data_IF_141206419687
#
_entry.id   IF_141206419687
#
_cell.length_a   1.000
_cell.length_b   1.000
_cell.length_c   1.000
_cell.angle_alpha   90.00
_cell.angle_beta   90.00
_cell.angle_gamma   90.00
#
_symmetry.space_group_name_H-M   'P 1'
#
loop_
_entity.id
_entity.type
_entity.pdbx_description
1 polymer ?
#
# COMPACT_ATOMS: atom_id res chain seq x y z
N UNK A 1 -11.34 -15.49 -50.63
CA UNK A 1 -10.06 -15.67 -49.85
C UNK A 1 -9.79 -14.23 -49.17
N UNK A 2 -10.30 -13.13 -49.75
CA UNK A 2 -9.16 -11.94 -49.13
C UNK A 2 -10.34 -11.52 -47.88
N UNK A 3 -11.37 -11.48 -47.70
CA UNK A 3 -12.40 -11.05 -46.87
C UNK A 3 -12.37 -11.96 -45.33
N UNK A 4 -11.87 -13.13 -45.25
CA UNK A 4 -12.20 -13.99 -44.10
C UNK A 4 -10.55 -13.44 -43.70
N UNK A 5 -9.46 -13.26 -44.25
CA UNK A 5 -8.32 -12.73 -43.50
C UNK A 5 -8.56 -11.32 -42.61
N UNK A 6 -9.83 -10.56 -42.97
CA UNK A 6 -10.21 -9.58 -42.37
C UNK A 6 -10.49 -9.25 -41.30
N UNK A 7 -11.70 -10.74 -41.50
CA UNK A 7 -12.85 -10.82 -40.32
C UNK A 7 -12.23 -11.13 -38.87
N UNK A 8 -10.80 -11.95 -39.18
CA UNK A 8 -10.04 -12.72 -38.18
C UNK A 8 -8.64 -11.42 -37.92
N UNK A 9 -8.47 -10.49 -38.25
CA UNK A 9 -7.54 -9.39 -37.79
C UNK A 9 -8.41 -8.63 -37.43
N UNK A 10 -9.93 -8.54 -37.37
CA UNK A 10 -10.79 -7.08 -36.85
C UNK A 10 -11.00 -8.17 -34.85
N UNK A 11 -11.25 -9.17 -35.04
CA UNK A 11 -11.88 -10.01 -33.90
C UNK A 11 -11.02 -10.18 -32.83
N UNK A 12 -9.31 -9.89 -33.46
CA UNK A 12 -8.01 -10.21 -32.59
C UNK A 12 -8.00 -8.67 -31.65
N UNK A 13 -8.53 -7.61 -32.81
CA UNK A 13 -8.23 -6.33 -31.89
C UNK A 13 -9.19 -5.84 -30.74
N UNK A 14 -10.34 -6.80 -30.47
CA UNK A 14 -11.28 -6.40 -29.34
C UNK A 14 -11.22 -6.76 -28.09
N UNK A 15 -10.17 -7.33 -27.98
CA UNK A 15 -9.74 -7.88 -26.77
C UNK A 15 -8.51 -7.67 -26.04
N UNK A 16 -8.17 -6.24 -26.24
CA UNK A 16 -7.29 -5.05 -25.37
C UNK A 16 -8.19 -4.76 -24.26
N UNK A 17 -8.12 -5.17 -23.65
CA UNK A 17 -8.73 -5.09 -21.96
C UNK A 17 -7.75 -4.13 -21.74
N UNK A 18 -7.57 -2.83 -21.17
CA UNK A 18 -7.20 -1.88 -20.48
C UNK A 18 -7.15 -2.08 -19.51
N UNK A 19 -5.82 -2.86 -18.62
CA UNK A 19 -5.68 -2.99 -16.85
C UNK A 19 -5.64 -1.69 -16.32
N UNK A 20 -6.65 -1.17 -15.73
CA UNK A 20 -6.49 -0.23 -15.18
C UNK A 20 -5.02 -0.05 -14.62
N UNK A 21 -4.64 0.43 -14.56
CA UNK A 21 -2.94 0.59 -14.07
C UNK A 21 -3.22 1.53 -12.59
N UNK A 22 -3.13 0.97 -11.97
CA UNK A 22 -3.35 2.11 -10.20
C UNK A 22 -2.49 2.84 -10.35
N UNK A 23 -2.43 4.24 -9.89
CA UNK A 23 -1.40 5.37 -10.19
C UNK A 23 -0.70 4.80 -8.45
N UNK A 24 0.45 4.70 -8.56
CA UNK A 24 0.77 4.56 -6.93
C UNK A 24 1.00 5.88 -6.37
N UNK A 25 0.80 6.02 -5.33
CA UNK A 25 0.93 7.18 -4.58
C UNK A 25 1.26 7.18 -3.35
N UNK A 26 2.39 8.48 -2.79
CA UNK A 26 3.77 8.10 -1.79
C UNK A 26 3.72 8.88 -0.75
N UNK A 27 3.39 8.34 0.29
CA UNK A 27 3.59 9.27 1.60
C UNK A 27 5.16 8.80 2.06
N UNK A 28 5.55 9.74 2.83
CA UNK A 28 6.67 9.85 3.94
C UNK A 28 6.28 9.93 5.44
N UNK A 29 6.93 9.87 6.72
CA UNK A 29 6.45 10.19 7.92
C UNK A 29 8.03 9.69 8.45
N UNK A 30 8.75 10.62 9.22
CA UNK A 30 9.81 10.29 10.27
C UNK A 30 9.36 10.45 11.79
N UNK A 31 9.96 9.29 12.80
CA UNK A 31 9.99 9.59 14.18
C UNK A 31 11.48 10.10 14.62
N UNK A 32 10.79 9.40 16.05
CA UNK A 32 12.02 9.20 16.67
C UNK A 32 12.74 8.24 16.52
N UNK A 33 12.07 7.33 16.09
CA UNK A 33 12.30 5.35 16.34
C UNK A 33 13.12 5.14 14.91
N UNK A 34 11.82 5.72 14.27
CA UNK A 34 11.86 4.80 12.22
C UNK A 34 11.44 5.71 11.63
N UNK A 35 11.57 5.36 10.03
CA UNK A 35 11.03 6.05 9.18
C UNK A 35 9.70 5.16 8.41
N UNK A 36 8.97 5.55 8.17
CA UNK A 36 8.11 5.38 7.27
C UNK A 36 7.65 5.56 5.93
N UNK A 37 7.37 4.92 4.73
CA UNK A 37 6.92 4.68 3.66
C UNK A 37 6.14 4.26 2.84
N UNK A 38 4.95 4.63 2.60
CA UNK A 38 3.69 4.14 2.26
C UNK A 38 3.99 4.43 0.58
N UNK A 39 3.55 3.24 -0.06
CA UNK A 39 3.21 3.42 -1.75
C UNK A 39 1.34 2.86 -1.42
N UNK A 40 0.72 3.82 -1.66
CA UNK A 40 -0.47 3.69 -1.57
C UNK A 40 -1.27 3.67 -3.07
N UNK A 41 -1.81 2.05 -3.35
CA UNK A 41 -2.30 1.97 -4.81
C UNK A 41 -3.82 2.23 -4.42
N UNK A 42 -3.90 3.73 -5.09
CA UNK A 42 -5.27 4.35 -5.24
C UNK A 42 -6.33 3.72 -6.40
N UNK A 43 -7.52 2.64 -5.33
CA UNK A 43 -8.68 2.14 -5.76
C UNK A 43 -8.54 0.67 -5.96
N UNK A 44 -6.89 -0.01 -5.49
CA UNK A 44 -6.58 -1.22 -5.24
C UNK A 44 -5.69 -1.74 -3.79
N UNK A 45 -6.52 -0.91 -2.41
CA UNK A 45 -5.76 -1.00 -1.45
C UNK A 45 -4.78 -2.00 -0.69
N UNK A 46 -4.98 -3.84 -1.81
CA UNK A 46 -4.49 -4.34 -1.84
C UNK A 46 -2.97 -4.51 -2.61
N UNK A 47 -2.93 -3.56 -3.64
CA UNK A 47 -1.31 -3.07 -4.44
C UNK A 47 -1.55 -2.60 -3.22
N UNK A 48 -1.14 -2.14 -2.34
CA UNK A 48 -0.03 -0.93 -1.11
C UNK A 48 1.13 -1.53 -0.92
N UNK A 49 1.58 -0.65 -0.11
CA UNK A 49 2.70 -1.24 1.01
C UNK A 49 3.39 -0.65 1.80
N UNK A 50 4.10 -0.38 2.75
CA UNK A 50 4.94 -0.03 3.97
C UNK A 50 6.12 -0.33 3.89
N UNK A 51 6.94 0.67 4.09
CA UNK A 51 8.48 -0.02 4.11
C UNK A 51 8.07 0.99 5.38
N UNK A 52 8.70 0.31 6.69
CA UNK A 52 9.21 0.81 7.42
C UNK A 52 11.03 0.57 7.56
N UNK A 53 11.63 1.72 8.20
CA UNK A 53 13.18 1.30 8.70
C UNK A 53 13.13 2.10 10.21
N UNK A 54 13.49 1.20 10.45
CA UNK A 54 14.25 1.49 12.20
C UNK A 54 15.46 2.20 12.19
N UNK A 55 15.64 3.57 12.81
CA UNK A 55 16.67 4.72 12.71
C UNK A 55 17.73 4.39 13.32
N UNK A 56 17.78 3.38 14.52
CA UNK A 56 19.26 2.82 15.33
C UNK A 56 19.69 1.64 14.32
N UNK A 57 19.01 0.90 13.81
CA UNK A 57 19.71 -0.34 13.73
C UNK A 57 19.46 -0.44 12.05
N UNK A 58 19.07 0.74 11.10
CA UNK A 58 18.56 0.16 9.60
C UNK A 58 18.09 -0.43 9.30
N UNK A 59 17.64 -1.49 10.37
CA UNK A 59 16.18 -2.34 9.99
C UNK A 59 15.18 -2.40 8.97
N UNK A 60 15.19 -2.30 7.80
CA UNK A 60 14.14 -2.25 6.99
C UNK A 60 13.07 -3.89 6.68
N UNK A 61 11.83 -3.03 7.15
CA UNK A 61 10.85 -4.46 7.46
C UNK A 61 9.61 -3.73 6.49
N UNK A 62 9.31 -4.70 5.39
CA UNK A 62 8.12 -4.66 4.82
C UNK A 62 6.46 -5.09 5.15
N UNK A 63 5.97 -4.12 4.96
CA UNK A 63 4.50 -4.76 5.62
C UNK A 63 3.55 -4.86 4.33
N UNK A 64 2.75 -5.53 4.13
CA UNK A 64 1.22 -5.76 3.33
C UNK A 64 0.02 -5.71 3.91
N UNK A 65 -1.15 -4.97 3.55
CA UNK A 65 -2.13 -5.09 3.50
C UNK A 65 -3.09 -6.60 3.97
N UNK A 66 -3.46 -6.36 5.19
CA UNK A 66 -4.52 -7.58 5.84
C UNK A 66 -4.96 -7.75 4.87
N UNK A 67 -5.81 -8.88 4.59
CA UNK A 67 -6.55 -9.57 2.92
C UNK A 67 -8.18 -9.45 3.92
N UNK A 68 -8.37 -9.36 5.22
CA UNK A 68 -9.27 -9.24 6.07
C UNK A 68 -9.56 -8.14 6.48
N UNK A 69 -10.07 -7.25 5.51
CA UNK A 69 -10.50 -5.76 5.83
C UNK A 69 -12.03 -5.66 6.91
N UNK A 70 -12.79 -5.87 7.56
CA UNK A 70 -13.98 -5.84 8.04
C UNK A 70 -14.45 -4.71 7.31
N UNK A 71 -15.69 -4.90 6.48
CA UNK A 71 -16.47 -4.38 5.83
C UNK A 71 -16.81 -2.77 5.97
N UNK A 72 -16.18 -2.53 7.71
CA UNK A 72 -16.78 -1.19 8.38
C UNK A 72 -15.89 -0.87 8.88
N UNK A 73 -14.51 -1.15 9.02
CA UNK A 73 -13.58 -0.72 9.73
C UNK A 73 -12.76 0.35 8.40
N UNK A 74 -12.97 2.07 9.09
CA UNK A 74 -12.44 2.91 8.32
C UNK A 74 -10.73 2.76 8.43
N UNK A 75 -10.19 1.52 8.71
CA UNK A 75 -8.71 1.63 9.08
C UNK A 75 -8.10 0.45 7.99
N UNK A 76 -7.05 0.90 7.70
CA UNK A 76 -6.30 -0.21 7.23
C UNK A 76 -4.93 -1.04 8.01
N UNK A 77 -4.81 -2.17 8.03
CA UNK A 77 -4.08 -2.78 8.69
C UNK A 77 -3.16 -3.11 7.74
N UNK A 78 -1.93 -3.64 8.42
CA UNK A 78 -0.91 -3.94 7.53
C UNK A 78 0.14 -4.56 8.77
N UNK A 79 0.40 -5.74 7.76
CA UNK A 79 1.41 -7.10 8.62
C UNK A 79 2.34 -7.37 7.53
N UNK A 80 3.61 -7.27 8.76
CA UNK A 80 5.39 -8.03 8.03
C UNK A 80 4.94 -9.12 7.00
N UNK A 81 5.69 -9.08 5.30
CA UNK A 81 5.36 -9.57 4.64
C UNK A 81 5.77 -11.30 5.58
N UNK A 82 4.93 -12.17 5.30
CA UNK A 82 5.35 -13.40 5.72
C UNK A 82 6.38 -14.17 4.84
N UNK A 83 6.84 -13.77 3.55
CA UNK A 83 7.83 -14.58 3.16
C UNK A 83 9.36 -13.59 3.80
N UNK A 84 9.27 -12.71 3.94
CA UNK A 84 10.53 -12.23 4.46
C UNK A 84 11.34 -12.85 6.06
N UNK A 85 12.16 -14.15 5.41
CA UNK A 85 12.05 -15.09 6.84
C UNK A 85 13.74 -14.32 7.83
N UNK A 86 13.65 -13.01 7.26
CA UNK A 86 14.71 -11.98 8.57
C UNK A 86 14.20 -11.47 9.34
N UNK A 87 12.41 -11.28 9.84
CA UNK A 87 11.15 -10.97 10.17
C UNK A 87 11.45 -12.35 11.80
N UNK A 88 11.72 -11.26 12.28
CA UNK A 88 11.05 -12.75 13.83
C UNK A 88 9.76 -11.65 14.15
N UNK A 89 8.80 -13.81 14.07
CA UNK A 89 7.45 -13.56 14.61
C UNK A 89 7.45 -12.93 16.11
N UNK A 90 5.98 -11.67 16.37
CA UNK A 90 6.17 -11.20 17.44
C UNK A 90 4.56 -11.39 17.84
N UNK A 91 4.07 -11.38 18.81
CA UNK A 91 2.65 -11.34 18.95
C UNK A 91 1.82 -10.17 18.95
N UNK A 92 2.49 -9.18 18.48
CA UNK A 92 2.09 -7.81 17.78
C UNK A 92 3.09 -7.04 16.66
N UNK A 93 2.84 -7.13 15.95
CA UNK A 93 3.83 -6.39 14.71
C UNK A 93 2.95 -5.96 13.92
N UNK A 94 2.47 -4.70 13.74
CA UNK A 94 0.98 -4.06 12.82
C UNK A 94 1.63 -2.82 12.92
N UNK A 95 0.73 -2.30 11.47
CA UNK A 95 0.87 -1.03 11.21
C UNK A 95 -0.66 -0.79 11.00
N UNK A 96 -1.30 -0.01 11.34
CA UNK A 96 -2.62 1.14 11.22
C UNK A 96 -2.69 2.05 10.39
N UNK A 97 -2.98 2.25 9.26
CA UNK A 97 -3.72 3.60 8.67
C UNK A 97 -5.19 4.26 8.96
N UNK A 98 -5.53 5.00 9.76
CA UNK A 98 -6.50 5.59 9.75
C UNK A 98 -7.38 6.52 9.03
N UNK A 99 -9.11 6.32 9.30
CA UNK A 99 -9.51 6.90 7.52
C UNK A 99 -9.20 6.66 6.49
N UNK A 100 -9.01 5.24 6.06
CA UNK A 100 -8.50 4.84 5.11
C UNK A 100 -9.75 4.42 4.43
N UNK A 101 -9.88 4.72 2.53
CA UNK A 101 -10.84 4.63 1.95
C UNK A 101 -10.73 3.37 0.93
N UNK A 102 -10.86 2.51 0.45
CA UNK A 102 -10.50 2.07 -1.40
C UNK A 102 -9.76 2.85 -1.68
N UNK A 103 -11.01 3.63 -2.39
CA UNK A 103 -10.92 4.90 -3.79
C UNK A 103 -11.48 5.74 -3.01
N UNK A 104 -10.27 7.13 -3.84
CA UNK A 104 -10.46 8.28 -3.51
C UNK A 104 -10.41 9.34 -4.37
N UNK A 105 -11.07 10.29 -4.39
CA UNK A 105 -11.62 10.84 -5.43
C UNK A 105 -10.36 12.31 -5.12
N UNK A 106 -10.19 12.49 -3.84
CA UNK A 106 -9.13 13.45 -4.11
C UNK A 106 -8.46 12.70 -2.99
N UNK A 107 -7.16 12.50 -3.11
CA UNK A 107 -6.10 11.81 -1.89
C UNK A 107 -6.05 12.90 -0.77
N UNK A 108 -5.78 12.61 0.36
CA UNK A 108 -5.64 13.10 1.76
C UNK A 108 -4.06 13.30 1.92
N UNK A 109 -4.27 14.81 1.93
CA UNK A 109 -2.51 15.42 2.12
C UNK A 109 -1.82 14.54 3.17
N UNK A 110 -2.43 14.35 3.83
CA UNK A 110 -2.22 13.63 5.61
C UNK A 110 -2.84 12.55 5.51
N UNK A 111 -1.89 10.91 6.33
CA UNK A 111 -2.44 10.04 6.80
C UNK A 111 -2.19 9.71 8.15
N UNK A 112 -3.00 9.42 9.46
CA UNK A 112 -2.65 9.61 10.37
C UNK A 112 -2.71 7.65 10.39
N UNK A 113 -1.45 7.41 11.13
CA UNK A 113 -1.70 5.94 11.41
C UNK A 113 -0.70 5.43 12.88
N UNK A 114 -0.53 4.64 13.41
CA UNK A 114 -0.20 4.11 14.69
C UNK A 114 0.53 2.35 14.26
N UNK A 115 1.69 2.43 15.16
CA UNK A 115 3.15 1.23 14.96
C UNK A 115 2.30 0.34 16.22
N UNK A 116 2.12 -1.14 15.73
CA UNK A 116 1.98 -1.73 17.78
C UNK A 116 3.21 -2.68 17.15
N UNK A 117 4.08 -2.77 18.19
CA UNK A 117 4.80 -3.51 18.25
C UNK A 117 5.47 -4.12 20.02
N UNK A 118 4.51 -5.46 20.22
CA UNK A 118 4.32 -5.75 21.40
C UNK A 118 3.55 -5.08 22.52
N UNK A 119 4.30 -4.57 23.09
CA UNK A 119 3.37 -4.03 24.35
C UNK A 119 3.15 -2.49 23.95
N UNK A 120 3.97 -1.99 22.99
CA UNK A 120 4.23 -0.11 22.57
C UNK A 120 3.61 -0.23 21.03
N UNK A 121 3.13 1.02 21.46
CA UNK A 121 2.15 1.88 20.32
C UNK A 121 2.89 3.14 20.39
N UNK A 122 3.61 3.20 18.52
CA UNK A 122 3.81 4.29 18.46
C UNK A 122 2.71 5.15 17.15
N UNK A 123 2.34 6.30 17.57
CA UNK A 123 1.54 7.18 16.83
C UNK A 123 2.34 7.72 15.52
N UNK A 124 2.22 7.74 14.14
CA UNK A 124 2.84 8.25 13.10
C UNK A 124 1.82 9.44 12.54
N UNK A 125 2.45 9.93 11.31
CA UNK A 125 2.05 11.03 10.48
C UNK A 125 2.44 10.73 9.35
N UNK A 126 2.11 10.81 8.30
CA UNK A 126 2.30 10.70 6.78
C UNK A 126 1.86 11.48 6.30
N UNK A 127 2.97 12.24 5.45
CA UNK A 127 2.19 13.71 4.38
C UNK A 127 3.30 12.95 2.44
N UNK A 128 2.22 13.46 1.93
CA UNK A 128 2.01 13.06 0.82
C UNK A 128 3.14 13.75 -0.31
N UNK A 129 3.84 12.78 -0.71
CA UNK A 129 5.41 13.71 -1.48
C UNK A 129 4.77 14.17 -2.66
N UNK A 130 4.66 14.99 -2.80
CA UNK A 130 4.64 16.38 -4.16
C UNK A 130 5.61 15.48 -4.73
N UNK A 131 5.16 14.82 -6.02
CA UNK A 131 6.45 15.06 -7.31
C UNK A 131 6.30 16.25 -7.84
N UNK A 132 7.23 17.04 -7.67
CA UNK A 132 8.32 18.04 -8.57
C UNK A 132 8.42 17.48 -9.12
N UNK A 133 6.97 17.76 -10.78
CA UNK A 133 7.17 17.97 -11.94
C UNK A 133 8.22 18.87 -12.57
#
# INVERSE_FOLDING_TARGET
MKAAVIIILLIASLNTVAQKAFEMEHYYGKTKNFEIKLSLANGYILGSKIIKTDIKTDKVVKYLPNKIQGENTLSLVFLPDINDKTIKRRKRDNIILYKMKDDYEMLPDKIIGSYGVDLKTYSFKLYKLRTNH
#
